data_IF_562572525710
#
_entry.id   IF_562572525710
#
_cell.length_a   1.000
_cell.length_b   1.000
_cell.length_c   1.000
_cell.angle_alpha   90.00
_cell.angle_beta   90.00
_cell.angle_gamma   90.00
#
_symmetry.space_group_name_H-M   'P 1'
#
loop_
_entity.id
_entity.type
_entity.pdbx_description
1 polymer ?
#
# COMPACT_ATOMS: atom_id res chain seq x y z
N UNK A 1 -0.67 -11.28 -11.06
CA UNK A 1 -2.07 -10.91 -10.68
C UNK A 1 -3.53 -11.19 -9.60
N UNK A 2 -3.26 -10.86 -8.51
CA UNK A 2 -4.62 -10.77 -7.34
C UNK A 2 -5.36 -10.18 -7.41
N UNK A 3 -6.76 -10.68 -7.63
CA UNK A 3 -7.82 -9.99 -7.71
C UNK A 3 -8.69 -9.44 -6.21
N UNK A 4 -9.12 -8.24 -6.11
CA UNK A 4 -10.27 -8.66 -4.74
C UNK A 4 -11.58 -7.16 -5.26
N UNK A 5 -12.23 -7.63 -4.92
CA UNK A 5 -13.28 -6.26 -4.90
C UNK A 5 -13.97 -6.19 -3.69
N UNK A 6 -14.23 -4.85 -2.66
CA UNK A 6 -15.47 -4.46 -1.84
C UNK A 6 -16.22 -3.54 -2.10
N UNK A 7 -17.53 -4.27 -2.40
CA UNK A 7 -18.83 -2.86 -2.99
C UNK A 7 -18.59 -2.74 -4.50
N UNK A 8 -18.29 -1.05 -5.06
CA UNK A 8 -17.69 -0.52 -6.21
C UNK A 8 -16.45 -0.14 -6.11
N UNK A 9 -15.56 -0.58 -4.99
CA UNK A 9 -14.02 -0.41 -4.60
C UNK A 9 -12.99 -1.52 -5.39
N UNK A 10 -11.96 -1.65 -6.43
CA UNK A 10 -11.22 -2.63 -7.07
C UNK A 10 -10.35 -2.50 -6.20
N UNK A 11 -9.08 -3.91 -6.31
CA UNK A 11 -7.53 -3.43 -5.93
C UNK A 11 -7.14 -4.85 -7.12
N UNK A 12 -6.42 -4.48 -7.30
CA UNK A 12 -5.31 -5.35 -8.14
C UNK A 12 -3.71 -5.39 -7.58
N UNK A 13 -3.46 -6.54 -7.13
CA UNK A 13 -2.04 -6.93 -6.73
C UNK A 13 -1.25 -8.07 -7.76
N UNK A 14 0.02 -7.19 -7.95
CA UNK A 14 0.67 -8.11 -8.57
C UNK A 14 1.90 -8.04 -7.77
N UNK A 15 2.67 -9.42 -8.04
CA UNK A 15 3.78 -9.72 -7.44
C UNK A 15 4.61 -10.45 -8.83
N UNK A 16 6.01 -9.71 -8.61
CA UNK A 16 6.96 -10.54 -9.27
C UNK A 16 7.33 -11.96 -9.50
N UNK A 17 7.35 -12.16 -8.30
CA UNK A 17 7.40 -13.85 -8.08
C UNK A 17 6.02 -14.64 -7.54
N UNK A 18 5.55 -15.62 -7.99
CA UNK A 18 4.49 -17.00 -8.03
C UNK A 18 3.83 -16.61 -6.36
N UNK A 19 2.75 -16.16 -6.67
CA UNK A 19 2.42 -15.38 -4.95
C UNK A 19 1.66 -17.32 -4.43
N UNK A 20 1.36 -17.73 -3.33
CA UNK A 20 0.57 -18.69 -2.97
C UNK A 20 0.02 -17.73 -1.27
N UNK A 21 -1.48 -18.58 -0.92
CA UNK A 21 -2.40 -18.24 -0.10
C UNK A 21 -1.49 -19.38 1.11
N UNK A 22 -1.33 -18.31 2.36
CA UNK A 22 -1.00 -19.61 3.42
C UNK A 22 -1.88 -19.78 4.18
N UNK A 23 -1.90 -21.30 3.98
CA UNK A 23 -2.61 -21.78 5.19
C UNK A 23 -2.48 -21.95 6.76
N UNK A 24 -3.48 -21.42 7.62
CA UNK A 24 -3.12 -21.30 8.96
C UNK A 24 -3.55 -22.90 10.14
N UNK A 25 -2.37 -22.95 10.54
CA UNK A 25 -2.87 -24.37 11.67
C UNK A 25 -2.23 -24.23 12.96
N UNK A 26 -2.58 -24.42 14.13
CA UNK A 26 -4.25 -25.46 14.34
C UNK A 26 -5.23 -24.11 14.25
N UNK A 27 -6.53 -24.47 14.33
CA UNK A 27 -7.61 -23.87 14.02
C UNK A 27 -7.74 -22.62 14.71
N UNK A 28 -6.86 -22.76 16.37
CA UNK A 28 -7.34 -21.94 17.61
C UNK A 28 -7.23 -20.53 17.31
N UNK A 29 -8.41 -19.97 16.74
CA UNK A 29 -8.57 -18.25 16.78
C UNK A 29 -7.47 -17.68 16.50
N UNK A 30 -6.45 -17.97 16.13
CA UNK A 30 -5.31 -16.43 15.41
C UNK A 30 -6.09 -14.89 15.64
N UNK A 31 -6.69 -14.92 14.49
CA UNK A 31 -7.33 -13.68 14.31
C UNK A 31 -8.26 -13.00 14.38
N UNK A 32 -9.41 -13.94 15.07
CA UNK A 32 -10.62 -13.25 15.56
C UNK A 32 -12.15 -13.49 14.57
N UNK A 33 -11.74 -15.10 14.01
CA UNK A 33 -13.04 -15.34 13.35
C UNK A 33 -12.62 -15.81 11.83
N UNK A 34 -11.79 -15.37 11.33
CA UNK A 34 -11.61 -15.83 9.97
C UNK A 34 -10.96 -17.49 9.35
N UNK A 35 -12.28 -17.49 8.84
CA UNK A 35 -11.81 -19.14 8.38
C UNK A 35 -11.45 -19.53 7.24
N UNK A 36 -11.08 -18.47 5.87
CA UNK A 36 -10.15 -18.72 5.06
C UNK A 36 -8.49 -18.10 5.09
N UNK A 37 -7.64 -18.59 3.89
CA UNK A 37 -6.48 -18.25 3.67
C UNK A 37 -6.76 -16.53 3.99
N UNK A 38 -5.73 -15.92 4.98
CA UNK A 38 -6.09 -14.52 4.27
C UNK A 38 -4.36 -13.63 4.26
N UNK A 39 -3.36 -14.19 4.48
CA UNK A 39 -2.25 -14.14 3.61
C UNK A 39 -1.35 -14.42 2.49
N UNK A 40 -1.50 -13.41 2.04
CA UNK A 40 -0.84 -13.80 -0.07
C UNK A 40 0.51 -13.51 0.20
N UNK A 41 1.17 -14.71 0.29
CA UNK A 41 2.96 -14.87 0.16
C UNK A 41 3.40 -14.66 -0.91
N UNK A 42 4.14 -14.18 -1.01
CA UNK A 42 5.47 -14.13 -2.71
C UNK A 42 6.17 -15.08 -2.00
N UNK A 43 6.87 -16.66 -2.18
CA UNK A 43 7.95 -16.76 -1.68
C UNK A 43 8.82 -16.68 -2.00
N UNK A 44 10.01 -17.16 -1.26
CA UNK A 44 11.24 -17.30 -1.46
C UNK A 44 12.42 -15.92 -1.39
N UNK A 45 11.91 -14.71 -0.27
CA UNK A 45 12.79 -13.91 0.25
C UNK A 45 12.05 -12.69 0.09
N UNK A 46 12.65 -11.74 1.21
CA UNK A 46 12.47 -10.26 1.02
C UNK A 46 12.25 -9.60 -0.35
N UNK A 47 13.46 -10.16 -1.09
CA UNK A 47 13.55 -9.35 -2.65
C UNK A 47 12.69 -9.80 -3.67
N UNK A 48 11.28 -9.03 -3.51
CA UNK A 48 10.05 -9.13 -4.19
C UNK A 48 9.79 -7.51 -4.83
N UNK A 49 9.15 -7.55 -5.67
CA UNK A 49 8.01 -6.11 -6.20
C UNK A 49 6.73 -6.44 -6.46
N UNK A 50 6.04 -5.63 -5.84
CA UNK A 50 4.56 -5.50 -5.40
C UNK A 50 4.45 -4.61 -6.45
N UNK A 51 3.23 -4.76 -7.54
CA UNK A 51 2.36 -3.57 -7.56
C UNK A 51 1.16 -3.30 -6.91
N UNK A 52 0.72 -2.11 -7.11
CA UNK A 52 -1.09 -2.00 -6.23
C UNK A 52 -1.20 -1.32 -7.53
N UNK A 53 -2.59 -1.49 -7.83
CA UNK A 53 -3.32 -0.63 -8.70
C UNK A 53 -4.44 -1.31 -8.00
N UNK A 54 -5.56 0.32 -7.75
CA UNK A 54 -6.78 0.34 -7.30
C UNK A 54 -7.40 1.27 -8.10
N UNK A 55 -9.10 0.99 -8.26
CA UNK A 55 -10.00 1.54 -8.99
C UNK A 55 -11.27 1.05 -8.35
N UNK A 56 -12.03 2.04 -9.07
CA UNK A 56 -13.71 1.48 -8.80
C UNK A 56 -15.04 1.56 -9.89
N UNK A 57 -16.08 1.15 -9.78
CA UNK A 57 -16.68 1.29 -10.81
C UNK A 57 -17.06 2.73 -11.55
N UNK A 58 -16.85 3.76 -11.05
CA UNK A 58 -16.70 5.22 -11.26
C UNK A 58 -15.35 5.30 -12.67
N UNK A 59 -14.76 4.78 -11.96
CA UNK A 59 -13.09 4.90 -12.82
C UNK A 59 -12.92 3.90 -14.15
N UNK A 60 -13.02 3.01 -13.30
CA UNK A 60 -13.00 1.75 -14.30
C UNK A 60 -13.86 0.88 -14.61
N UNK A 61 -15.15 1.28 -14.74
CA UNK A 61 -16.52 0.39 -15.23
C UNK A 61 -16.63 -0.85 -14.63
N UNK A 62 -16.49 -1.73 -14.90
CA UNK A 62 -16.58 -3.19 -14.35
C UNK A 62 -15.26 -3.50 -13.98
N UNK A 63 -15.81 -4.38 -12.74
CA UNK A 63 -14.65 -4.94 -11.89
C UNK A 63 -14.06 -6.23 -13.07
N UNK A 64 -14.62 -6.80 -14.31
CA UNK A 64 -14.12 -7.36 -15.25
C UNK A 64 -12.66 -6.64 -16.23
N UNK A 65 -13.35 -5.25 -16.57
CA UNK A 65 -12.93 -4.19 -17.23
C UNK A 65 -11.38 -3.99 -16.72
N UNK A 66 -11.65 -3.89 -14.75
CA UNK A 66 -10.80 -2.86 -14.58
C UNK A 66 -9.34 -4.56 -14.51
N UNK A 67 -9.90 -5.91 -14.39
CA UNK A 67 -8.97 -6.52 -14.25
C UNK A 67 -8.18 -7.08 -15.74
N UNK A 68 -9.35 -6.95 -16.70
CA UNK A 68 -8.72 -6.51 -18.55
C UNK A 68 -7.59 -5.39 -18.53
N UNK A 69 -7.65 -4.64 -18.05
CA UNK A 69 -6.94 -3.40 -18.06
C UNK A 69 -5.69 -3.35 -17.52
N UNK A 70 -5.46 -3.91 -16.18
CA UNK A 70 -4.79 -4.53 -15.08
C UNK A 70 -3.85 -5.35 -16.25
N UNK A 71 -4.59 -6.32 -16.56
CA UNK A 71 -3.69 -7.43 -17.46
C UNK A 71 -3.60 -7.19 -18.77
N UNK A 72 -3.71 -6.24 -19.20
CA UNK A 72 -3.04 -5.64 -21.28
C UNK A 72 -1.88 -5.37 -20.90
N UNK A 73 -1.07 -5.03 -20.13
CA UNK A 73 0.38 -4.73 -20.42
C UNK A 73 1.00 -5.42 -18.60
N UNK A 74 1.86 -6.58 -19.38
CA UNK A 74 2.64 -7.28 -17.88
C UNK A 74 3.67 -6.06 -17.36
N UNK A 75 3.54 -5.87 -16.19
CA UNK A 75 5.23 -5.42 -15.72
C UNK A 75 6.27 -5.81 -15.99
N UNK A 76 7.47 -5.09 -16.80
CA UNK A 76 8.64 -5.69 -17.17
C UNK A 76 9.44 -5.24 -15.78
N UNK A 77 10.15 -6.22 -15.58
CA UNK A 77 11.25 -6.52 -14.36
C UNK A 77 12.48 -7.23 -14.69
N UNK A 78 13.59 -6.17 -14.54
CA UNK A 78 14.96 -6.41 -14.09
C UNK A 78 15.67 -6.48 -12.96
N UNK A 79 16.42 -7.30 -12.48
CA UNK A 79 17.01 -7.90 -11.47
C UNK A 79 18.80 -8.00 -11.20
N UNK A 80 19.54 -7.17 -10.90
CA UNK A 80 21.09 -7.30 -11.03
C UNK A 80 21.54 -7.34 -9.37
N UNK A 81 23.00 -7.16 -9.35
CA UNK A 81 23.44 -7.13 -8.14
C UNK A 81 23.11 -6.14 -6.69
N UNK A 82 22.47 -4.87 -7.68
CA UNK A 82 22.49 -3.35 -7.08
C UNK A 82 20.79 -3.12 -7.01
N UNK A 83 19.84 -4.25 -7.69
CA UNK A 83 18.64 -4.08 -7.18
C UNK A 83 17.46 -4.41 -8.77
N UNK A 84 16.85 -3.50 -8.51
CA UNK A 84 15.66 -4.24 -9.30
C UNK A 84 15.24 -2.56 -10.40
N UNK A 85 15.32 -3.01 -11.47
CA UNK A 85 14.90 -2.22 -12.80
C UNK A 85 13.24 -2.31 -12.92
N UNK A 86 12.09 -2.01 -12.99
CA UNK A 86 10.85 -1.99 -12.82
C UNK A 86 9.88 -1.33 -13.62
N UNK A 87 8.82 -1.12 -14.78
CA UNK A 87 8.60 -0.72 -15.82
C UNK A 87 7.15 -1.38 -15.89
N UNK A 88 5.46 -0.63 -15.43
CA UNK A 88 4.66 -0.75 -15.90
C UNK A 88 4.00 0.59 -16.67
N UNK A 89 2.87 0.09 -17.26
CA UNK A 89 1.83 1.22 -17.76
C UNK A 89 0.37 0.85 -16.77
N UNK A 90 0.25 1.85 -15.74
CA UNK A 90 -1.46 1.60 -15.24
C UNK A 90 -2.44 2.14 -15.61
N UNK A 91 -2.63 1.61 -15.56
CA UNK A 91 -4.55 2.03 -16.29
C UNK A 91 -5.04 3.82 -15.62
N UNK A 92 -4.27 3.35 -14.41
CA UNK A 92 -5.24 4.77 -13.92
C UNK A 92 -3.97 5.79 -14.19
N UNK A 93 -2.91 5.58 -13.64
CA UNK A 93 -1.73 6.18 -13.13
C UNK A 93 -0.83 6.60 -14.91
N UNK A 94 -1.13 5.89 -15.59
CA UNK A 94 0.07 5.70 -17.25
C UNK A 94 1.30 5.42 -16.84
N UNK A 95 2.38 5.87 -17.19
CA UNK A 95 3.82 4.79 -16.96
C UNK A 95 4.28 5.26 -15.72
N UNK A 96 4.42 4.05 -14.96
CA UNK A 96 5.26 4.11 -14.00
C UNK A 96 6.47 3.13 -13.96
N UNK A 97 7.40 4.17 -13.40
CA UNK A 97 9.03 3.01 -13.55
C UNK A 97 9.56 3.16 -11.99
N UNK A 98 9.94 2.22 -11.60
CA UNK A 98 10.99 2.61 -10.33
C UNK A 98 12.30 1.50 -10.43
N UNK A 99 13.33 2.02 -10.01
CA UNK A 99 14.38 1.22 -9.52
C UNK A 99 14.84 1.06 -8.43
N UNK A 100 15.93 0.19 -7.62
CA UNK A 100 16.00 0.30 -6.64
C UNK A 100 17.44 1.34 -6.01
N UNK A 101 17.93 1.84 -7.06
CA UNK A 101 18.70 2.91 -6.86
C UNK A 101 18.39 4.21 -8.38
N UNK A 102 16.74 4.28 -8.65
CA UNK A 102 16.74 5.14 -9.71
C UNK A 102 15.47 6.12 -8.65
N UNK A 103 14.98 7.32 -9.39
CA UNK A 103 13.89 7.61 -9.01
C UNK A 103 12.67 7.18 -9.27
N UNK A 104 11.71 7.11 -8.58
CA UNK A 104 10.24 6.83 -8.59
C UNK A 104 9.64 7.63 -9.56
N UNK A 105 9.00 7.36 -10.68
CA UNK A 105 8.20 8.13 -11.46
C UNK A 105 7.40 7.47 -12.29
N UNK A 106 5.94 8.69 -12.04
CA UNK A 106 4.52 8.52 -12.92
C UNK A 106 4.33 9.39 -13.84
N UNK A 107 4.11 9.00 -15.30
CA UNK A 107 4.27 9.82 -16.38
C UNK A 107 5.45 10.46 -16.60
N UNK A 108 6.19 10.13 -16.24
CA UNK A 108 7.57 10.49 -16.38
C UNK A 108 8.29 11.65 -15.27
N UNK A 109 7.38 12.17 -14.30
CA UNK A 109 7.16 13.33 -13.57
C UNK A 109 7.63 12.37 -12.15
N UNK A 110 8.65 13.05 -11.33
CA UNK A 110 9.55 12.03 -10.34
C UNK A 110 8.01 12.12 -9.50
N UNK A 111 7.99 11.07 -8.32
CA UNK A 111 7.05 11.05 -7.12
C UNK A 111 8.55 10.92 -5.60
N UNK A 112 7.82 11.73 -4.89
CA UNK A 112 8.59 11.48 -3.52
C UNK A 112 8.33 10.32 -2.96
N UNK A 113 9.67 9.67 -2.54
CA UNK A 113 9.16 8.66 -1.80
C UNK A 113 9.67 8.47 -0.27
N UNK A 114 10.19 9.72 0.13
CA UNK A 114 10.45 10.15 1.29
C UNK A 114 9.87 11.75 2.02
N UNK A 115 10.34 11.92 3.31
CA UNK A 115 9.82 13.12 3.90
C UNK A 115 8.69 13.28 3.69
N UNK A 116 7.98 12.08 4.02
CA UNK A 116 6.44 12.00 3.95
C UNK A 116 6.05 12.08 6.16
N UNK A 117 5.33 12.97 6.26
CA UNK A 117 4.65 12.90 7.59
C UNK A 117 4.71 11.52 8.00
N UNK A 118 4.71 11.08 9.57
CA UNK A 118 4.86 9.79 9.86
C UNK A 118 2.90 9.54 10.12
N UNK A 119 1.90 10.76 10.15
CA UNK A 119 0.94 10.95 9.91
C UNK A 119 0.72 12.02 9.36
N UNK A 120 -0.74 12.11 8.31
CA UNK A 120 -1.21 12.99 8.07
C UNK A 120 -2.89 13.12 8.18
N UNK A 121 -4.13 13.37 8.53
CA UNK A 121 -5.43 13.31 7.46
C UNK A 121 -6.24 14.83 8.52
N UNK A 122 -7.27 14.88 8.56
CA UNK A 122 -8.29 16.13 8.93
C UNK A 122 -7.86 16.35 10.42
N UNK A 123 -7.02 15.34 11.10
CA UNK A 123 -7.52 15.39 12.62
C UNK A 123 -5.74 16.39 13.03
N UNK A 124 -5.21 16.27 12.10
CA UNK A 124 -3.74 16.71 12.22
C UNK A 124 -2.25 16.33 11.59
N UNK A 125 -1.29 16.74 11.64
CA UNK A 125 -0.07 16.26 11.05
C UNK A 125 1.09 15.93 11.99
N UNK A 126 1.49 14.81 12.09
CA UNK A 126 2.95 14.32 12.82
C UNK A 126 4.24 14.25 11.53
N UNK A 127 4.83 15.18 12.17
CA UNK A 127 6.10 14.54 11.91
C UNK A 127 6.89 13.62 12.00
N UNK A 128 7.65 13.22 10.45
CA UNK A 128 8.79 12.04 10.80
C UNK A 128 9.54 12.04 12.01
N UNK A 129 9.55 11.33 13.02
CA UNK A 129 10.63 11.14 13.92
C UNK A 129 9.82 12.14 15.25
N UNK A 130 8.92 12.64 15.07
CA UNK A 130 8.60 13.88 16.15
C UNK A 130 7.90 13.01 16.81
N UNK A 131 8.20 13.89 18.52
CA UNK A 131 8.29 13.04 19.91
C UNK A 131 7.40 13.53 20.90
N UNK A 132 6.29 14.97 19.93
CA UNK A 132 4.94 14.88 20.07
C UNK A 132 4.30 14.67 18.99
N UNK A 133 2.99 14.62 19.65
CA UNK A 133 1.75 14.38 18.98
C UNK A 133 0.69 15.17 19.34
N UNK A 134 0.19 15.63 18.40
CA UNK A 134 -1.12 17.05 18.43
C UNK A 134 -2.34 17.02 17.63
N UNK A 135 -3.19 15.86 17.95
CA UNK A 135 -4.59 15.74 17.19
C UNK A 135 -5.87 16.39 17.98
N UNK A 136 -6.31 17.12 16.79
CA UNK A 136 -7.96 17.60 16.86
C UNK A 136 -8.81 17.12 16.58
N UNK A 137 -9.97 16.37 16.52
CA UNK A 137 -10.86 16.42 16.16
C UNK A 137 -12.30 17.74 16.48
N UNK A 138 -13.25 17.61 15.94
CA UNK A 138 -14.50 18.27 16.37
C UNK A 138 -14.65 18.22 17.74
N UNK A 139 -14.62 17.01 18.58
CA UNK A 139 -15.18 16.32 20.00
C UNK A 139 -14.00 16.00 20.81
N UNK A 140 -12.42 15.87 20.37
CA UNK A 140 -11.62 15.92 20.89
C UNK A 140 -10.50 16.22 21.17
N UNK A 141 -9.47 16.44 21.69
CA UNK A 141 -8.00 16.64 21.74
C UNK A 141 -7.14 15.43 22.43
N UNK A 142 -6.16 14.72 21.66
CA UNK A 142 -4.97 14.64 22.39
C UNK A 142 -3.72 14.97 21.74
N UNK A 143 -3.30 15.10 23.34
CA UNK A 143 -1.59 15.61 23.22
C UNK A 143 -0.81 14.47 23.62
N UNK A 144 0.41 13.86 23.22
CA UNK A 144 1.08 13.41 23.65
C UNK A 144 2.61 13.97 23.30
N UNK A 145 3.48 13.81 24.54
CA UNK A 145 4.98 14.26 24.55
C UNK A 145 5.55 12.73 25.51
N UNK A 146 6.68 12.60 23.82
CA UNK A 146 7.29 11.11 24.89
C UNK A 146 8.95 11.58 25.37
N UNK A 147 9.25 12.86 25.04
CA UNK A 147 10.60 12.73 25.73
C UNK A 147 9.47 13.37 27.13
N UNK A 148 8.50 14.13 27.31
CA UNK A 148 7.92 14.75 28.67
C UNK A 148 7.24 13.43 29.14
N UNK A 149 7.25 12.44 28.76
CA UNK A 149 6.20 11.22 28.96
C UNK A 149 4.92 11.61 29.75
N UNK A 150 4.61 12.89 28.58
CA UNK A 150 2.60 13.35 28.97
C UNK A 150 2.37 12.88 28.16
N UNK A 151 0.85 12.73 28.54
CA UNK A 151 -0.18 12.49 27.86
C UNK A 151 -1.62 13.48 27.82
N UNK A 152 -2.24 14.20 27.78
CA UNK A 152 -3.56 14.95 27.87
C UNK A 152 -4.74 14.86 26.87
N UNK A 153 -5.78 14.52 27.28
CA UNK A 153 -7.20 14.46 26.48
C UNK A 153 -8.11 15.54 26.95
N UNK A 154 -8.49 16.28 25.50
CA UNK A 154 -9.53 17.03 26.16
C UNK A 154 -10.39 16.42 25.34
N UNK A 155 -11.73 17.14 25.88
CA UNK A 155 -13.49 16.68 24.97
C UNK A 155 -13.42 18.50 24.85
N UNK A 156 -13.90 18.96 23.33
CA UNK A 156 -14.30 20.16 23.43
C UNK A 156 -15.93 20.43 23.22
#
# INVERSE_FOLDING_TARGET
WTFARNGDGYLGLWSWREVDWREHEPPEDPDGGFSEPFDLVATGGPDNVWLCELGDAGSSGSFESFQQACRSGDPTVERDDEGFTVAWTSPSAGAVAFGSTATFTVEGDEVAQADFPRHESTIGTVEHLATSVELRSEDATLALDASALRRDIGTR
#
